data_IF_313316609070
#
_entry.id   IF_313316609070
#
_cell.length_a   1.000
_cell.length_b   1.000
_cell.length_c   1.000
_cell.angle_alpha   90.00
_cell.angle_beta   90.00
_cell.angle_gamma   90.00
#
_symmetry.space_group_name_H-M   'P 1'
#
loop_
_entity.id
_entity.type
_entity.pdbx_description
1 polymer ?
#
# COMPACT_ATOMS: atom_id res chain seq x y z
N UNK A 1 -4.24 5.61 12.24
CA UNK A 1 -4.59 6.56 10.61
C UNK A 1 -6.09 6.44 11.31
N UNK A 2 -6.55 7.28 11.71
CA UNK A 2 -7.50 7.80 12.77
C UNK A 2 -8.99 8.18 12.41
N UNK A 3 -9.05 8.27 10.80
CA UNK A 3 -9.70 8.68 10.05
C UNK A 3 -10.40 7.34 9.23
N UNK A 4 -12.10 7.49 9.45
CA UNK A 4 -12.47 5.72 9.29
C UNK A 4 -12.27 5.66 7.61
N UNK A 5 -12.79 6.79 6.96
CA UNK A 5 -12.59 7.32 5.29
C UNK A 5 -11.33 6.62 5.02
N UNK A 6 -10.23 6.96 5.25
CA UNK A 6 -8.80 6.56 4.80
C UNK A 6 -8.78 5.34 4.87
N UNK A 7 -9.39 4.40 5.62
CA UNK A 7 -9.05 3.06 6.18
C UNK A 7 -10.35 2.26 4.95
N UNK A 8 -11.47 3.12 5.08
CA UNK A 8 -12.20 1.88 3.87
C UNK A 8 -11.50 2.41 2.54
N UNK A 9 -11.19 3.45 2.20
CA UNK A 9 -10.67 3.76 1.11
C UNK A 9 -9.01 3.14 0.55
N UNK A 10 -8.11 2.43 1.44
CA UNK A 10 -7.76 1.41 1.76
C UNK A 10 -8.02 0.15 1.66
N UNK A 11 -9.39 -0.19 1.62
CA UNK A 11 -9.74 -1.66 1.72
C UNK A 11 -10.18 -1.65 0.40
N UNK A 12 -10.91 -0.56 -0.40
CA UNK A 12 -11.53 -0.88 -1.52
C UNK A 12 -10.53 -0.94 -2.32
N UNK A 13 -9.47 0.13 -2.57
CA UNK A 13 -8.42 0.10 -3.36
C UNK A 13 -7.79 -1.13 -3.64
N UNK A 14 -7.56 -1.88 -2.17
CA UNK A 14 -6.68 -3.29 -2.14
C UNK A 14 -7.94 -4.18 -3.15
N UNK A 15 -9.41 -4.37 -3.09
CA UNK A 15 -10.05 -4.93 -3.73
C UNK A 15 -9.94 -4.88 -4.62
N UNK A 16 -10.27 -3.85 -5.60
CA UNK A 16 -9.96 -3.19 -6.97
C UNK A 16 -8.58 -3.66 -7.63
N UNK A 17 -7.39 -3.70 -6.55
CA UNK A 17 -6.37 -4.14 -7.78
C UNK A 17 -6.27 -5.08 -8.40
N UNK A 18 -7.22 -6.52 -8.01
CA UNK A 18 -7.23 -7.51 -8.73
C UNK A 18 -7.75 -7.48 -10.59
N UNK A 19 -8.97 -6.12 -10.33
CA UNK A 19 -9.30 -6.07 -11.57
C UNK A 19 -8.20 -5.21 -12.40
N UNK A 20 -6.62 -5.14 -12.08
CA UNK A 20 -5.86 -4.43 -12.74
C UNK A 20 -5.20 -5.00 -12.74
N UNK A 21 -5.34 -6.42 -12.45
CA UNK A 21 -3.82 -7.82 -12.52
C UNK A 21 -2.62 -7.80 -11.25
N UNK A 22 -3.36 -6.29 -10.55
CA UNK A 22 -1.94 -6.43 -9.13
C UNK A 22 -2.81 -6.98 -8.00
N UNK A 23 -2.14 -7.45 -6.87
CA UNK A 23 -2.07 -8.19 -5.45
C UNK A 23 -2.93 -7.30 -4.66
N UNK A 24 -3.83 -7.49 -4.52
CA UNK A 24 -4.36 -6.28 -2.97
C UNK A 24 -3.25 -6.02 -2.26
N UNK A 25 -2.31 -7.02 -1.52
CA UNK A 25 -1.24 -6.06 -0.70
C UNK A 25 -0.71 -5.11 -1.75
N UNK A 26 -0.16 -5.13 -2.87
CA UNK A 26 0.53 -4.14 -3.50
C UNK A 26 -0.15 -2.99 -3.63
N UNK A 27 -1.65 -3.19 -3.68
CA UNK A 27 -2.58 -2.10 -3.66
C UNK A 27 -2.92 -1.63 -2.63
N UNK A 28 -3.07 -1.96 -1.86
CA UNK A 28 -2.72 -1.53 -0.13
C UNK A 28 -2.10 -0.27 0.05
N UNK A 29 -0.64 -1.05 0.06
CA UNK A 29 0.43 -0.50 0.48
C UNK A 29 0.46 0.59 -0.24
N UNK A 30 0.09 0.30 -1.85
CA UNK A 30 0.42 1.79 -2.50
C UNK A 30 -1.12 2.95 -2.25
N UNK A 31 -1.58 2.30 -2.00
CA UNK A 31 -3.42 3.28 -1.14
C UNK A 31 -2.76 3.84 0.41
N UNK A 32 -1.54 3.26 1.03
CA UNK A 32 -1.36 3.86 1.84
C UNK A 32 -0.42 5.31 2.02
N UNK A 33 0.30 4.66 0.83
CA UNK A 33 1.05 5.73 0.16
C UNK A 33 0.80 6.98 -0.09
N UNK A 34 -0.33 6.50 -0.88
CA UNK A 34 -1.19 7.66 -1.76
C UNK A 34 -1.79 9.10 -0.92
N UNK A 35 -2.24 8.39 0.22
CA UNK A 35 -2.70 9.30 1.18
C UNK A 35 -1.43 9.33 2.56
N UNK A 36 -0.74 9.14 1.66
CA UNK A 36 1.09 9.45 2.91
C UNK A 36 1.06 11.02 2.43
N UNK A 37 1.02 11.75 3.62
CA UNK A 37 1.81 13.45 3.23
C UNK A 37 3.69 13.50 3.47
N UNK A 38 3.87 12.74 4.24
CA UNK A 38 5.48 11.67 4.51
C UNK A 38 6.03 11.09 3.62
N UNK A 39 7.01 10.39 3.08
CA UNK A 39 7.63 9.48 2.55
C UNK A 39 7.65 8.50 4.68
N UNK A 40 7.44 6.91 4.38
CA UNK A 40 7.22 6.28 5.41
C UNK A 40 7.82 5.07 4.93
N UNK A 41 8.49 4.62 6.62
CA UNK A 41 9.08 3.33 6.29
C UNK A 41 8.57 2.23 6.48
N UNK A 42 8.96 1.37 5.82
CA UNK A 42 8.16 -0.20 5.34
C UNK A 42 8.15 -1.20 6.84
N UNK A 43 8.18 -0.63 7.62
CA UNK A 43 7.74 -0.99 9.56
C UNK A 43 6.70 -0.37 9.08
N UNK A 44 6.61 0.87 9.33
CA UNK A 44 5.53 1.55 9.44
C UNK A 44 4.60 1.32 8.79
N UNK A 45 4.39 0.65 7.51
CA UNK A 45 3.77 0.25 6.23
C UNK A 45 3.18 -1.08 7.05
N UNK A 46 4.07 -1.49 7.36
CA UNK A 46 3.36 -2.82 8.06
C UNK A 46 2.43 -2.73 8.82
N UNK A 47 2.94 -2.27 10.01
CA UNK A 47 2.08 -1.85 10.66
C UNK A 47 1.00 -1.54 10.98
N UNK A 48 0.60 -0.06 9.75
CA UNK A 48 -0.37 0.46 9.48
C UNK A 48 -1.79 -0.61 8.37
N UNK A 49 -0.79 -1.25 7.82
CA UNK A 49 -1.51 -2.62 7.35
C UNK A 49 -1.83 -3.76 7.53
N UNK A 50 -1.10 -4.02 8.97
CA UNK A 50 -1.45 -5.33 9.24
C UNK A 50 -0.79 -6.52 8.30
N UNK A 51 0.17 -6.34 7.20
CA UNK A 51 0.73 -6.91 6.64
C UNK A 51 2.49 -7.42 6.69
N UNK A 52 2.64 -8.75 6.56
CA UNK A 52 3.94 -9.32 6.67
C UNK A 52 5.17 -8.73 6.01
N UNK A 53 6.18 -8.26 6.65
CA UNK A 53 7.57 -7.40 5.74
C UNK A 53 7.69 -7.84 4.85
N UNK A 54 7.74 -9.25 4.57
CA UNK A 54 7.73 -9.74 2.99
C UNK A 54 6.97 -9.31 2.18
N UNK A 55 5.39 -9.38 2.36
CA UNK A 55 4.42 -8.64 1.69
C UNK A 55 4.97 -6.97 0.96
N UNK A 56 4.96 -6.44 2.03
CA UNK A 56 5.47 -4.64 2.28
C UNK A 56 6.78 -5.43 1.06
N UNK A 57 7.99 -5.66 1.19
CA UNK A 57 9.50 -5.56 0.33
C UNK A 57 8.55 -5.56 -0.44
N UNK A 58 7.82 -6.76 -1.63
CA UNK A 58 7.60 -7.21 -2.50
C UNK A 58 6.81 -6.32 -3.35
N UNK A 59 5.61 -5.51 -2.26
CA UNK A 59 4.93 -4.47 -3.06
C UNK A 59 5.35 -3.46 -3.22
N UNK A 60 6.72 -3.18 -2.52
CA UNK A 60 7.23 -1.67 -2.67
C UNK A 60 8.42 -1.93 -4.08
N UNK A 61 8.86 -3.10 -4.10
CA UNK A 61 9.27 -3.36 -5.44
C UNK A 61 8.74 -3.17 -6.78
N UNK A 62 7.26 -3.96 -6.47
CA UNK A 62 6.95 -3.76 -7.63
C UNK A 62 6.06 -2.71 -8.05
N UNK A 63 5.74 -1.79 -7.17
CA UNK A 63 5.47 -0.42 -7.04
C UNK A 63 7.14 0.40 -7.95
N UNK A 64 7.77 0.27 -7.13
CA UNK A 64 9.15 0.91 -7.94
C UNK A 64 9.27 0.19 -9.38
N UNK A 65 8.71 -0.92 -9.62
CA UNK A 65 9.11 -1.37 -11.07
C UNK A 65 8.07 -0.97 -12.23
N UNK A 66 7.08 -0.34 -11.75
CA UNK A 66 5.82 0.73 -12.44
C UNK A 66 6.30 1.67 -12.24
N UNK A 67 7.58 2.82 -11.57
CA UNK A 67 7.60 3.58 -11.43
C UNK A 67 6.76 5.13 -11.18
N UNK A 68 5.96 4.09 -10.10
CA UNK A 68 5.10 5.03 -9.17
C UNK A 68 5.12 5.61 -8.09
N UNK A 69 5.65 4.84 -7.51
CA UNK A 69 7.01 4.95 -6.23
C UNK A 69 8.45 5.10 -6.32
N UNK A 70 9.13 5.80 -5.47
CA UNK A 70 10.16 5.67 -5.29
C UNK A 70 10.53 6.09 -4.01
N UNK A 71 12.05 5.56 -3.41
CA UNK A 71 12.84 5.68 -2.64
C UNK A 71 12.96 7.27 -1.94
#
# INVERSE_FOLDING_TARGET
MDIPEARAFILHWGEMGSHWGVNRSVAQVHALLYLSDHPRHAEDICEKLGLARSNVSNGLKELQSYQIVRR
#
